data_IF_934928146536
#
_entry.id   IF_934928146536
#
_cell.length_a   1.000
_cell.length_b   1.000
_cell.length_c   1.000
_cell.angle_alpha   90.00
_cell.angle_beta   90.00
_cell.angle_gamma   90.00
#
_symmetry.space_group_name_H-M   'P 1'
#
loop_
_entity.id
_entity.type
_entity.pdbx_description
1 polymer ?
#
# COMPACT_ATOMS: atom_id res chain seq x y z
N UNK A 1 -6.10 -14.86 -0.28
CA UNK A 1 -6.27 -14.79 -1.65
C UNK A 1 -7.69 -15.78 -1.94
N UNK A 2 -8.63 -15.55 -2.49
CA UNK A 2 -9.74 -16.15 -2.75
C UNK A 2 -9.73 -17.31 -3.30
N UNK A 3 -10.38 -18.66 -3.27
CA UNK A 3 -10.06 -20.09 -4.00
C UNK A 3 -11.27 -20.14 -4.42
N UNK A 4 -11.11 -21.22 -5.58
CA UNK A 4 -12.63 -20.99 -6.33
C UNK A 4 -13.60 -21.84 -5.39
N UNK A 5 -13.49 -22.27 -4.50
CA UNK A 5 -14.61 -22.61 -3.21
C UNK A 5 -15.24 -21.49 -2.52
N UNK A 6 -14.30 -20.19 -2.52
CA UNK A 6 -14.74 -18.77 -1.93
C UNK A 6 -15.38 -17.79 -2.84
N UNK A 7 -15.48 -18.29 -4.37
CA UNK A 7 -16.72 -17.73 -5.22
C UNK A 7 -17.63 -17.26 -5.22
N UNK A 8 -18.48 -18.38 -4.62
CA UNK A 8 -20.10 -18.05 -3.77
C UNK A 8 -20.07 -16.82 -3.13
N UNK A 9 -19.05 -17.07 -2.17
CA UNK A 9 -19.22 -16.24 -0.61
C UNK A 9 -18.17 -14.59 -1.01
N UNK A 10 -17.48 -14.51 -2.15
CA UNK A 10 -16.80 -13.39 -2.38
C UNK A 10 -18.58 -13.02 -3.69
N UNK A 11 -19.19 -13.37 -3.91
CA UNK A 11 -20.28 -12.67 -5.00
C UNK A 11 -21.16 -12.07 -3.55
N UNK A 12 -21.40 -13.06 -2.42
CA UNK A 12 -22.35 -12.31 -1.47
C UNK A 12 -21.66 -10.80 -1.34
N UNK A 13 -20.44 -10.84 -0.77
CA UNK A 13 -19.58 -10.13 0.11
C UNK A 13 -19.76 -8.98 -1.15
N UNK A 14 -19.79 -8.75 -2.18
CA UNK A 14 -20.16 -7.90 -3.51
C UNK A 14 -21.35 -7.00 -3.50
N UNK A 15 -22.66 -8.24 -3.36
CA UNK A 15 -23.91 -7.66 -2.88
C UNK A 15 -24.39 -7.09 -1.80
N UNK A 16 -23.56 -7.26 -0.60
CA UNK A 16 -23.51 -6.88 0.74
C UNK A 16 -22.58 -5.45 0.44
N UNK A 17 -21.94 -5.27 0.37
CA UNK A 17 -20.79 -4.02 -0.31
C UNK A 17 -22.04 -3.01 -0.90
N UNK A 18 -22.23 -3.57 -2.49
CA UNK A 18 -23.69 -2.66 -2.87
C UNK A 18 -24.99 -2.05 -2.47
N UNK A 19 -25.18 -2.81 -1.11
CA UNK A 19 -26.27 -2.94 -0.63
C UNK A 19 -25.94 -1.57 0.94
N UNK A 20 -24.85 -1.78 1.06
CA UNK A 20 -24.33 -0.74 1.77
C UNK A 20 -23.75 0.29 1.05
N UNK A 21 -23.84 0.39 0.11
CA UNK A 21 -23.30 2.04 -0.39
C UNK A 21 -22.17 2.57 -0.24
N UNK A 22 -21.57 1.58 -0.27
CA UNK A 22 -19.47 1.65 -0.43
C UNK A 22 -19.29 2.29 -1.67
N UNK A 23 -18.32 3.44 -1.56
CA UNK A 23 -17.93 4.10 -2.60
C UNK A 23 -17.07 3.41 -3.91
N UNK A 24 -16.32 2.61 -3.24
CA UNK A 24 -15.62 1.55 -3.66
C UNK A 24 -15.20 0.29 -3.07
N UNK A 25 -14.78 -0.72 -3.70
CA UNK A 25 -14.26 -2.28 -3.26
C UNK A 25 -12.82 -1.85 -4.08
N UNK A 26 -11.88 -2.33 -2.72
CA UNK A 26 -10.54 -2.59 -3.12
C UNK A 26 -10.08 -4.17 -3.87
N UNK A 27 -9.91 -4.33 -4.61
CA UNK A 27 -9.21 -5.76 -5.01
C UNK A 27 -8.12 -5.95 -5.47
N UNK A 28 -7.54 -7.38 -4.63
CA UNK A 28 -6.28 -8.01 -5.17
C UNK A 28 -6.19 -8.84 -5.99
N UNK A 29 -7.07 -9.42 -6.40
CA UNK A 29 -7.10 -10.70 -7.89
C UNK A 29 -8.46 -10.40 -8.46
N UNK A 30 -8.02 -11.05 -9.91
CA UNK A 30 -8.38 -10.77 -11.40
C UNK A 30 -10.16 -11.28 -11.19
N UNK A 31 -10.02 -12.61 -10.89
CA UNK A 31 -10.85 -13.42 -10.24
C UNK A 31 -12.55 -12.88 -9.47
N UNK A 32 -12.13 -12.13 -8.71
CA UNK A 32 -12.84 -10.92 -7.67
C UNK A 32 -13.71 -9.81 -9.11
N UNK A 33 -12.37 -9.37 -9.10
CA UNK A 33 -12.87 -7.99 -10.63
C UNK A 33 -13.87 -9.13 -11.40
N UNK A 34 -13.76 -9.95 -12.35
CA UNK A 34 -14.48 -10.84 -13.32
C UNK A 34 -16.17 -10.65 -12.55
N UNK A 35 -15.97 -11.59 -10.77
CA UNK A 35 -17.24 -11.93 -10.08
C UNK A 35 -17.70 -10.44 -9.96
N UNK A 36 -17.31 -9.26 -9.97
CA UNK A 36 -17.79 -7.86 -9.54
C UNK A 36 -18.05 -7.29 -11.19
N UNK A 37 -17.62 -7.49 -12.35
CA UNK A 37 -18.41 -7.17 -13.26
C UNK A 37 -19.60 -7.70 -14.15
N UNK A 38 -19.36 -9.34 -13.83
CA UNK A 38 -20.37 -10.27 -14.43
C UNK A 38 -21.82 -9.87 -13.51
N UNK A 39 -21.95 -9.52 -12.24
CA UNK A 39 -22.91 -8.67 -11.29
C UNK A 39 -23.33 -7.42 -11.97
N UNK A 40 -22.39 -7.26 -12.33
CA UNK A 40 -23.13 -5.41 -13.52
C UNK A 40 -22.51 -4.16 -12.87
N UNK A 41 -21.03 -4.60 -12.19
CA UNK A 41 -20.50 -3.69 -11.26
C UNK A 41 -21.23 -2.45 -10.73
N UNK A 42 -21.61 -3.33 -9.69
CA UNK A 42 -22.66 -2.22 -9.01
C UNK A 42 -21.99 -1.30 -8.00
N UNK A 43 -20.38 -1.72 -7.71
CA UNK A 43 -19.52 -0.55 -6.92
C UNK A 43 -18.14 -0.44 -7.72
N UNK A 44 -17.55 0.95 -7.88
CA UNK A 44 -16.46 0.72 -8.46
C UNK A 44 -15.05 0.02 -8.09
N UNK A 45 -14.31 -0.48 -9.23
CA UNK A 45 -13.66 -1.73 -7.72
C UNK A 45 -11.67 -0.74 -8.49
N UNK A 46 -11.46 -0.58 -6.77
CA UNK A 46 -9.90 -0.39 -6.79
C UNK A 46 -8.97 -1.37 -7.37
N UNK A 47 -7.72 -1.52 -7.95
CA UNK A 47 -7.05 -2.45 -8.30
C UNK A 47 -5.94 -2.54 -7.18
N UNK A 48 -5.61 -2.98 -5.88
CA UNK A 48 -5.19 -3.18 -4.92
C UNK A 48 -3.40 -3.80 -5.47
N UNK A 49 -1.93 -3.44 -4.05
CA UNK A 49 -0.96 -4.03 -4.86
C UNK A 49 -0.69 -5.31 -4.93
N UNK A 50 -1.33 -5.86 -4.69
CA UNK A 50 -1.03 -7.13 -4.69
C UNK A 50 -1.91 -7.96 -6.19
N UNK A 51 -2.66 -6.88 -6.97
CA UNK A 51 -2.97 -7.46 -8.21
C UNK A 51 -1.76 -6.84 -9.25
N UNK A 52 -0.50 -7.06 -8.79
CA UNK A 52 0.86 -7.02 -9.32
C UNK A 52 0.76 -6.10 -10.53
N UNK A 53 0.41 -5.06 -10.89
CA UNK A 53 0.29 -4.28 -11.38
C UNK A 53 1.65 -3.58 -12.15
N UNK A 54 2.54 -3.82 -12.99
CA UNK A 54 3.68 -2.67 -13.07
C UNK A 54 4.28 -2.18 -13.83
N UNK A 55 2.76 -2.03 -15.38
CA UNK A 55 2.70 -1.41 -16.70
C UNK A 55 1.49 -0.71 -16.86
N UNK A 56 1.77 -0.19 -17.53
CA UNK A 56 0.60 0.69 -18.25
C UNK A 56 -0.07 -0.26 -19.10
N UNK A 57 0.14 -1.03 -19.81
CA UNK A 57 -0.32 -2.53 -20.33
C UNK A 57 -0.58 -2.89 -19.73
N UNK A 58 -0.51 -3.49 -18.39
CA UNK A 58 -1.39 -4.56 -17.22
C UNK A 58 -2.02 -3.82 -16.54
N UNK A 59 -1.72 -2.04 -16.38
CA UNK A 59 -3.23 -1.54 -16.05
C UNK A 59 -4.36 -1.32 -17.11
N UNK A 60 -4.44 -1.03 -18.16
CA UNK A 60 -4.68 -1.66 -19.36
C UNK A 60 -5.82 -2.36 -18.83
N UNK A 61 -5.44 -3.44 -19.00
CA UNK A 61 -5.73 -4.83 -18.80
C UNK A 61 -7.05 -5.06 -17.70
N UNK A 62 -6.62 -3.82 -16.92
CA UNK A 62 -7.43 -4.22 -15.46
C UNK A 62 -8.58 -3.22 -15.52
N UNK A 63 -8.35 -1.73 -16.80
CA UNK A 63 -9.12 -0.79 -16.78
C UNK A 63 -10.12 -1.59 -17.97
N UNK A 64 -10.00 -2.25 -18.94
CA UNK A 64 -10.88 -2.63 -20.01
C UNK A 64 -11.97 -4.23 -19.18
N UNK A 65 -11.14 -4.76 -18.05
CA UNK A 65 -11.71 -5.24 -17.14
C UNK A 65 -12.95 -4.89 -16.01
N UNK A 66 -12.65 -3.41 -15.80
CA UNK A 66 -13.70 -2.60 -15.15
C UNK A 66 -13.04 -2.11 -13.90
N UNK A 67 -12.04 -1.81 -13.86
CA UNK A 67 -10.99 -1.40 -12.51
C UNK A 67 -11.21 0.47 -13.05
N UNK A 68 -11.42 1.02 -12.06
CA UNK A 68 -11.35 2.15 -12.63
C UNK A 68 -9.97 3.53 -11.43
N UNK A 69 -9.27 2.45 -10.84
CA UNK A 69 -8.18 2.83 -10.07
C UNK A 69 -7.33 1.57 -10.01
N UNK A 70 -6.08 1.86 -10.05
CA UNK A 70 -4.68 0.83 -9.65
C UNK A 70 -4.05 1.76 -8.91
N UNK A 71 -3.34 0.67 -7.97
CA UNK A 71 -2.21 0.81 -7.31
C UNK A 71 -0.91 0.25 -7.77
N UNK A 72 0.12 0.49 -8.35
CA UNK A 72 1.12 -0.35 -9.16
C UNK A 72 1.79 -1.13 -7.62
N UNK A 73 2.56 -2.25 -8.22
CA UNK A 73 3.41 -2.90 -7.04
C UNK A 73 4.31 -2.07 -6.38
N UNK A 74 4.48 -2.16 -5.25
CA UNK A 74 5.84 -1.36 -4.33
C UNK A 74 6.80 -1.54 -4.83
N UNK A 75 7.52 -2.06 -6.17
CA UNK A 75 8.65 -2.05 -6.77
C UNK A 75 8.09 -1.03 -7.89
N UNK A 76 7.53 -0.92 -8.06
CA UNK A 76 7.85 0.55 -9.15
C UNK A 76 7.94 1.29 -8.80
N UNK A 77 9.06 2.27 -9.53
CA UNK A 77 9.65 3.34 -9.46
C UNK A 77 8.78 4.96 -9.72
N UNK A 78 8.83 5.77 -8.97
CA UNK A 78 7.84 7.16 -8.98
C UNK A 78 8.01 7.36 -10.54
N UNK A 79 9.11 7.16 -11.19
CA UNK A 79 9.22 7.32 -12.68
C UNK A 79 8.61 6.80 -13.90
N UNK A 80 8.60 4.90 -13.45
CA UNK A 80 7.72 4.33 -13.91
C UNK A 80 6.14 4.46 -13.77
N UNK A 81 5.73 4.54 -12.57
CA UNK A 81 4.11 5.09 -12.02
C UNK A 81 4.46 6.22 -12.83
N UNK A 82 4.62 7.15 -12.96
CA UNK A 82 4.30 8.35 -14.13
C UNK A 82 4.17 8.33 -15.58
N UNK A 83 5.24 7.22 -16.22
CA UNK A 83 4.71 6.60 -17.46
C UNK A 83 3.42 6.15 -17.53
N UNK A 84 2.57 5.00 -16.30
CA UNK A 84 1.75 4.25 -16.22
C UNK A 84 0.73 5.56 -15.95
N UNK A 85 0.80 6.41 -15.17
CA UNK A 85 -0.60 7.24 -14.77
C UNK A 85 -0.51 7.93 -16.31
N UNK A 86 0.43 8.05 -17.27
CA UNK A 86 -0.14 9.28 -18.61
C UNK A 86 -0.73 8.10 -19.62
N UNK A 87 -0.25 6.52 -19.27
CA UNK A 87 -0.39 6.04 -20.19
C UNK A 87 -1.51 4.63 -20.61
N UNK A 88 -1.67 4.66 -19.09
CA UNK A 88 -2.99 3.76 -18.32
C UNK A 88 -4.27 3.68 -18.71
N UNK A 89 -4.77 5.22 -18.74
CA UNK A 89 -6.30 5.76 -18.71
C UNK A 89 -7.27 5.40 -18.05
N UNK A 90 -6.26 4.97 -16.52
CA UNK A 90 -7.06 4.46 -15.21
C UNK A 90 -6.34 4.96 -14.15
N UNK A 91 -6.93 5.68 -12.81
CA UNK A 91 -6.43 6.35 -11.71
C UNK A 91 -5.81 5.56 -11.36
N UNK A 92 -4.13 5.88 -11.14
CA UNK A 92 -3.08 6.09 -9.90
C UNK A 92 -2.79 5.86 -8.83
N UNK A 93 -3.12 5.17 -7.70
CA UNK A 93 -2.88 5.17 -6.13
C UNK A 93 -1.71 4.87 -5.75
N UNK A 94 -0.68 6.27 -5.39
CA UNK A 94 0.45 5.82 -5.24
C UNK A 94 0.66 6.38 -3.31
N UNK A 95 1.02 5.38 -2.99
CA UNK A 95 1.78 4.77 -1.74
C UNK A 95 2.79 5.96 -0.81
N UNK A 96 2.65 6.45 -0.08
CA UNK A 96 3.19 7.86 0.15
C UNK A 96 3.87 7.50 1.78
N UNK A 97 2.65 6.71 2.60
CA UNK A 97 3.51 6.68 3.79
C UNK A 97 3.27 4.98 4.63
N UNK A 98 4.01 4.30 5.32
CA UNK A 98 3.42 3.40 6.24
C UNK A 98 4.16 2.29 5.68
N UNK A 99 4.29 0.72 6.00
CA UNK A 99 4.67 -0.14 5.69
C UNK A 99 4.35 -0.51 4.46
N UNK A 100 5.50 -0.85 3.67
CA UNK A 100 5.73 -1.39 2.16
C UNK A 100 4.69 -2.93 2.59
N UNK A 101 3.76 -3.04 1.34
CA UNK A 101 3.63 -4.17 1.20
C UNK A 101 4.64 -5.14 0.65
N UNK A 102 5.18 -6.49 0.97
CA UNK A 102 6.05 -6.93 0.12
C UNK A 102 5.09 -8.27 -0.26
N UNK A 103 4.55 -9.35 0.82
CA UNK A 103 4.21 -10.12 0.19
C UNK A 103 2.97 -11.06 0.88
N UNK A 104 2.39 -12.01 0.73
CA UNK A 104 1.52 -12.44 0.94
C UNK A 104 1.85 -14.01 0.84
N UNK A 105 1.66 -15.48 1.83
CA UNK A 105 1.47 -16.21 1.36
C UNK A 105 0.13 -17.24 2.06
N UNK A 106 -0.35 -18.14 1.28
CA UNK A 106 -1.09 -18.90 1.57
C UNK A 106 -0.92 -19.80 2.76
N UNK A 107 0.49 -20.11 2.99
CA UNK A 107 0.70 -21.14 4.45
C UNK A 107 1.03 -20.01 5.70
N UNK A 108 0.90 -20.54 6.45
CA UNK A 108 1.49 -20.71 7.76
C UNK A 108 2.66 -20.88 8.31
N UNK A 109 3.57 -19.31 7.80
CA UNK A 109 4.61 -19.55 8.69
C UNK A 109 5.45 -19.44 10.08
N UNK A 110 4.15 -19.11 10.82
CA UNK A 110 4.40 -18.99 12.13
C UNK A 110 4.07 -20.17 13.03
N UNK A 111 3.71 -21.30 12.04
CA UNK A 111 3.95 -22.42 12.97
C UNK A 111 4.34 -23.78 12.79
N UNK A 112 5.14 -24.05 13.77
CA UNK A 112 7.01 -24.82 13.26
C UNK A 112 6.03 -26.17 13.04
N UNK A 113 5.32 -26.56 13.20
CA UNK A 113 4.57 -27.95 12.15
C UNK A 113 3.65 -27.74 11.32
N UNK A 114 3.25 -28.04 9.88
CA UNK A 114 2.37 -27.78 8.74
C UNK A 114 1.31 -28.50 8.94
N UNK A 115 0.40 -28.26 10.02
CA UNK A 115 -0.61 -29.07 9.77
C UNK A 115 -1.51 -28.65 8.83
N UNK A 116 -1.86 -29.26 8.05
CA UNK A 116 -2.65 -28.32 6.79
C UNK A 116 -4.31 -28.24 6.56
N UNK A 117 -4.55 -28.86 8.51
CA UNK A 117 -5.85 -28.84 8.49
C UNK A 117 -6.42 -28.48 9.87
N UNK A 118 -5.35 -28.30 10.59
CA UNK A 118 -5.95 -28.24 12.02
C UNK A 118 -6.87 -27.19 12.04
N UNK A 119 -8.27 -28.05 12.64
CA UNK A 119 -9.55 -26.78 12.92
C UNK A 119 -9.03 -25.94 14.71
N UNK A 120 -8.11 -26.31 14.97
CA UNK A 120 -7.69 -25.51 15.94
C UNK A 120 -6.62 -24.78 15.87
N UNK A 121 -6.35 -24.30 14.75
CA UNK A 121 -5.48 -23.24 14.30
C UNK A 121 -5.28 -22.27 15.43
N UNK A 122 -4.11 -21.66 16.15
CA UNK A 122 -4.52 -20.87 18.10
C UNK A 122 -4.22 -19.46 17.11
N UNK A 123 -4.45 -18.87 15.66
CA UNK A 123 -4.93 -17.67 14.85
C UNK A 123 -4.12 -16.91 15.53
N UNK A 124 -2.16 -17.06 15.36
CA UNK A 124 -1.27 -16.57 16.39
C UNK A 124 -1.29 -15.31 15.39
N UNK A 125 -1.26 -15.40 14.31
CA UNK A 125 -1.11 -14.19 12.99
C UNK A 125 -2.12 -13.19 13.01
N UNK A 126 -2.78 -13.24 14.47
CA UNK A 126 -4.23 -11.88 14.33
C UNK A 126 -3.29 -10.97 15.53
N UNK A 127 -2.16 -11.39 15.88
CA UNK A 127 -1.19 -10.67 16.59
C UNK A 127 -0.10 -10.09 15.76
N UNK A 128 0.96 -8.59 16.05
CA UNK A 128 1.88 -8.41 15.17
C UNK A 128 2.87 -9.27 15.33
N UNK A 129 3.52 -10.28 14.30
CA UNK A 129 4.46 -10.31 14.62
C UNK A 129 6.04 -9.91 14.09
N UNK A 130 7.78 -10.42 14.62
CA UNK A 130 8.65 -9.55 13.93
C UNK A 130 9.64 -10.88 13.45
N UNK A 131 9.47 -10.78 12.32
CA UNK A 131 10.40 -11.47 11.29
C UNK A 131 11.83 -10.87 11.38
N UNK A 132 13.28 -11.09 12.40
CA UNK A 132 14.58 -10.69 12.22
C UNK A 132 15.16 -11.56 11.84
N UNK A 133 16.68 -10.87 11.21
CA UNK A 133 17.86 -11.63 10.90
C UNK A 133 18.64 -10.30 11.24
N UNK A 134 20.14 -10.79 10.85
CA UNK A 134 21.10 -9.97 11.07
C UNK A 134 21.10 -8.43 9.91
N UNK A 135 20.18 -8.25 8.83
CA UNK A 135 20.40 -7.34 8.11
C UNK A 135 18.75 -7.04 7.91
N UNK A 136 17.95 -7.86 8.59
CA UNK A 136 16.65 -7.24 8.08
C UNK A 136 15.78 -7.29 9.26
N UNK A 137 15.03 -6.79 8.96
CA UNK A 137 13.31 -6.72 9.99
C UNK A 137 12.35 -6.74 9.25
N UNK A 138 11.38 -7.54 9.22
CA UNK A 138 9.94 -7.78 8.73
C UNK A 138 8.91 -7.55 9.96
N UNK A 139 7.46 -6.84 9.53
CA UNK A 139 6.32 -7.07 10.05
C UNK A 139 5.79 -7.76 9.33
N UNK A 140 5.24 -9.09 10.26
CA UNK A 140 3.88 -9.48 9.53
C UNK A 140 3.10 -9.33 10.59
N UNK A 141 1.58 -10.03 9.85
CA UNK A 141 0.18 -9.40 9.72
C UNK A 141 -0.83 -10.52 9.19
N UNK A 142 -1.36 -11.39 9.71
CA UNK A 142 -1.70 -12.40 9.25
C UNK A 142 -1.21 -13.17 8.29
N UNK A 143 -1.38 -13.17 7.32
CA UNK A 143 -0.34 -13.72 6.05
C UNK A 143 0.14 -13.04 5.17
N UNK A 144 0.17 -10.98 5.58
CA UNK A 144 1.12 -10.53 4.96
C UNK A 144 2.26 -10.30 5.82
N UNK A 145 3.47 -10.26 5.04
CA UNK A 145 5.02 -9.72 5.07
C UNK A 145 4.61 -8.09 4.83
N UNK A 146 5.55 -7.27 5.61
CA UNK A 146 5.58 -5.84 5.65
C UNK A 146 7.11 -5.58 5.71
N UNK A 147 7.71 -4.39 5.28
CA UNK A 147 8.64 -3.78 5.60
C UNK A 147 8.70 -3.25 7.12
N UNK A 148 10.13 -3.29 7.56
CA UNK A 148 10.58 -3.12 8.64
C UNK A 148 10.44 -1.75 9.07
N UNK A 149 11.22 -0.47 7.73
CA UNK A 149 10.99 0.68 7.79
C UNK A 149 9.77 1.39 7.16
N UNK A 150 9.44 2.31 7.47
CA UNK A 150 7.64 3.53 7.25
C UNK A 150 8.68 3.78 6.00
N UNK A 151 7.85 3.60 4.69
CA UNK A 151 8.25 4.01 3.63
C UNK A 151 7.36 5.74 3.66
N UNK A 152 8.30 6.57 3.71
CA UNK A 152 7.85 7.90 3.91
C UNK A 152 8.21 9.17 2.31
N UNK A 153 7.26 9.59 2.04
CA UNK A 153 7.44 10.54 0.54
C UNK A 153 7.34 11.99 0.92
N UNK A 154 7.16 12.29 2.28
CA UNK A 154 7.17 14.35 2.67
C UNK A 154 7.91 15.23 2.25
N UNK A 155 9.62 14.85 1.63
CA UNK A 155 9.90 15.15 1.18
C UNK A 155 9.50 15.31 -1.00
N UNK A 156 9.18 14.38 -0.79
CA UNK A 156 8.98 14.55 -2.83
C UNK A 156 7.59 14.84 -2.95
N UNK A 157 6.63 15.32 -2.20
CA UNK A 157 5.30 15.66 -2.27
C UNK A 157 5.09 16.67 -3.69
N UNK A 158 6.17 17.55 -4.02
CA UNK A 158 6.28 18.95 -4.68
C UNK A 158 6.58 18.46 -6.46
N UNK A 159 7.42 16.74 -6.39
CA UNK A 159 7.75 15.53 -7.50
C UNK A 159 6.06 15.48 -7.59
N UNK A 160 5.69 14.21 -6.89
CA UNK A 160 4.72 14.13 -6.71
C UNK A 160 3.34 14.87 -7.47
N UNK A 161 3.19 15.93 -7.22
CA UNK A 161 2.33 16.93 -7.64
C UNK A 161 2.35 17.27 -9.20
N UNK A 162 3.83 17.63 -9.42
CA UNK A 162 4.52 18.04 -10.46
C UNK A 162 4.03 17.02 -11.98
N UNK A 163 4.21 15.71 -11.53
CA UNK A 163 4.22 14.38 -12.13
C UNK A 163 3.21 14.11 -12.28
N UNK A 164 1.46 14.88 -11.86
CA UNK A 164 0.06 15.12 -12.05
C UNK A 164 -0.47 13.60 -10.90
N UNK A 165 0.36 13.23 -10.29
CA UNK A 165 -0.38 12.54 -9.45
C UNK A 165 -1.61 13.19 -8.33
N UNK A 166 -2.27 12.47 -8.25
CA UNK A 166 -3.39 13.05 -7.59
C UNK A 166 -4.20 12.05 -6.06
N UNK A 167 -3.82 10.81 -6.29
CA UNK A 167 -4.56 9.86 -5.22
C UNK A 167 -3.23 9.37 -4.12
N UNK A 168 -3.51 9.42 -3.04
CA UNK A 168 -2.10 9.09 -2.31
C UNK A 168 -2.68 8.48 -1.35
N UNK A 169 -1.89 7.03 -0.53
CA UNK A 169 -2.24 6.24 0.06
C UNK A 169 -1.19 6.27 1.24
N UNK A 170 -1.84 6.52 2.65
CA UNK A 170 -1.24 6.35 3.63
C UNK A 170 -1.66 4.83 4.37
N UNK A 171 -0.43 3.90 4.57
CA UNK A 171 -0.92 2.86 4.81
C UNK A 171 -0.88 2.64 6.20
N UNK A 172 -1.97 2.56 7.18
CA UNK A 172 -2.11 2.78 8.25
C UNK A 172 -2.91 1.66 9.10
N UNK A 173 -3.48 0.28 8.22
CA UNK A 173 -4.50 -0.42 8.88
C UNK A 173 -4.04 -1.34 10.34
N UNK A 174 -2.90 -1.19 10.10
CA UNK A 174 -2.63 -2.25 11.43
C UNK A 174 -1.70 -0.91 12.58
N UNK A 175 -2.32 0.33 12.28
CA UNK A 175 -1.46 1.13 13.62
C UNK A 175 -1.91 1.55 14.17
N UNK A 176 -1.57 2.75 15.44
CA UNK A 176 -2.24 2.91 16.08
C UNK A 176 -3.34 4.18 15.75
N UNK A 177 -4.43 4.75 16.40
CA UNK A 177 -5.55 5.26 16.08
C UNK A 177 -4.45 7.03 15.94
N UNK A 178 -3.25 7.29 16.93
CA UNK A 178 -2.47 8.32 17.03
C UNK A 178 -1.74 8.41 15.72
N UNK A 179 -1.41 7.31 15.47
CA UNK A 179 -0.23 7.16 13.69
C UNK A 179 -1.63 7.37 12.81
N UNK A 180 -2.51 6.87 12.83
CA UNK A 180 -3.64 7.47 11.28
C UNK A 180 -4.02 9.13 11.52
N UNK A 181 -3.93 9.45 12.97
CA UNK A 181 -4.47 11.06 12.91
C UNK A 181 -3.24 11.68 12.37
N UNK A 182 -1.88 11.53 13.53
CA UNK A 182 -0.71 12.36 13.13
C UNK A 182 -0.36 12.44 11.90
N UNK A 183 0.05 11.28 11.18
CA UNK A 183 0.22 11.05 9.99
C UNK A 183 -0.54 11.94 8.74
N UNK A 184 -1.95 11.22 9.08
CA UNK A 184 -2.40 11.71 7.79
C UNK A 184 -2.74 13.43 8.16
N UNK A 185 -2.74 14.35 9.42
CA UNK A 185 -3.37 15.79 9.18
C UNK A 185 -1.39 16.41 8.95
N UNK A 186 -0.46 15.90 9.20
CA UNK A 186 0.89 16.05 8.20
C UNK A 186 0.54 15.98 7.08
N UNK A 187 0.40 14.95 6.30
CA UNK A 187 0.34 14.66 4.92
C UNK A 187 -0.45 15.76 4.02
N UNK A 188 -1.69 15.55 4.78
CA UNK A 188 -3.09 16.93 4.25
C UNK A 188 -2.75 18.46 4.64
N UNK A 189 -1.94 18.69 5.37
CA UNK A 189 -1.59 19.94 5.16
C UNK A 189 0.23 20.03 4.03
N UNK A 190 0.97 19.27 4.47
CA UNK A 190 1.70 19.11 3.47
C UNK A 190 1.56 18.86 2.21
N UNK A 191 0.52 18.53 1.67
CA UNK A 191 0.18 18.19 0.31
C UNK A 191 -0.73 19.26 -0.33
N UNK A 192 -1.40 20.38 0.99
CA UNK A 192 -2.13 21.52 0.97
C UNK A 192 -0.62 22.05 -0.39
N UNK A 193 0.02 22.67 1.20
CA UNK A 193 1.62 23.24 0.28
C UNK A 193 1.84 23.11 -0.93
N UNK A 194 2.40 21.94 -0.99
CA UNK A 194 3.05 21.20 -2.32
C UNK A 194 2.13 21.53 -3.84
N UNK A 195 0.76 21.51 -3.24
CA UNK A 195 -0.24 21.42 -4.43
C UNK A 195 -0.63 23.45 -4.50
N UNK A 196 -0.15 23.71 -4.14
CA UNK A 196 -0.07 25.47 -4.30
C UNK A 196 0.79 26.13 -4.98
N UNK A 197 1.88 25.43 -5.31
CA UNK A 197 2.95 25.74 -6.21
C UNK A 197 3.41 27.25 -5.50
N UNK A 198 4.82 26.85 -4.90
CA UNK A 198 5.43 27.46 -4.37
C UNK A 198 6.44 27.08 -3.83
N UNK A 199 7.35 27.96 -2.87
CA UNK A 199 8.37 27.58 -2.16
C UNK A 199 7.91 26.02 -1.40
N UNK A 200 8.78 25.03 -1.25
CA UNK A 200 8.27 23.87 -0.67
C UNK A 200 9.59 23.47 0.46
N UNK A 201 8.95 24.17 1.77
CA UNK A 201 9.99 23.81 2.57
C UNK A 201 8.95 22.62 3.89
N UNK A 202 10.14 21.50 3.85
CA UNK A 202 9.26 20.73 5.40
C UNK A 202 9.31 20.71 6.55
N UNK A 203 8.18 21.23 7.06
CA UNK A 203 7.98 21.34 8.50
C UNK A 203 8.62 20.27 9.43
N UNK A 204 9.02 20.61 10.83
CA UNK A 204 9.56 20.23 11.53
C UNK A 204 8.35 19.43 11.65
N UNK A 205 7.34 19.78 12.57
CA UNK A 205 6.00 18.94 13.17
C UNK A 205 5.51 18.24 12.37
N UNK A 206 5.83 17.72 10.77
CA UNK A 206 5.27 16.86 9.80
C UNK A 206 6.98 15.95 9.72
N UNK A 207 7.84 15.96 9.45
CA UNK A 207 8.77 15.50 9.88
C UNK A 207 9.12 14.56 11.39
N UNK A 208 9.18 15.21 12.38
CA UNK A 208 8.73 15.11 13.88
C UNK A 208 7.56 14.00 13.78
N UNK A 209 6.65 13.94 13.56
CA UNK A 209 5.11 13.07 13.48
C UNK A 209 5.66 11.41 12.63
N UNK A 210 6.50 12.20 11.84
CA UNK A 210 6.75 10.74 10.58
C UNK A 210 8.01 9.64 11.97
N UNK A 211 9.05 10.53 12.08
CA UNK A 211 10.18 9.77 13.15
C UNK A 211 9.29 9.17 14.31
N UNK A 212 8.25 10.27 14.87
CA UNK A 212 7.97 9.45 16.35
C UNK A 212 6.80 8.35 15.84
N UNK A 213 6.11 8.13 14.67
CA UNK A 213 5.61 6.91 14.57
C UNK A 213 6.53 5.79 13.89
N UNK A 214 7.48 5.80 13.32
CA UNK A 214 8.70 4.94 12.94
C UNK A 214 9.88 4.54 13.36
N UNK A 215 10.04 4.20 14.46
CA UNK A 215 10.69 3.26 15.55
C UNK A 215 11.98 2.39 14.73
N UNK A 216 11.78 2.39 13.52
CA UNK A 216 12.75 1.49 13.09
C UNK A 216 13.16 2.32 12.01
N UNK A 217 13.17 3.43 11.71
CA UNK A 217 13.31 4.82 10.51
C UNK A 217 12.75 4.58 9.41
N UNK A 218 12.51 5.85 8.73
CA UNK A 218 11.89 5.61 7.72
C UNK A 218 12.32 5.29 5.76
N UNK A 219 12.29 4.95 5.12
CA UNK A 219 13.02 4.55 3.40
C UNK A 219 11.61 5.36 2.86
N UNK A 220 12.25 5.34 1.49
CA UNK A 220 11.59 5.57 0.29
C UNK A 220 10.86 4.44 -0.40
N UNK A 221 11.20 3.20 0.01
CA UNK A 221 10.63 1.87 -0.90
C UNK A 221 11.86 1.67 -2.13
N UNK A 222 11.01 1.28 -2.91
CA UNK A 222 11.44 1.63 -4.31
C UNK A 222 11.44 3.04 -5.36
N UNK A 223 10.75 3.40 -4.69
CA UNK A 223 10.30 4.86 -5.50
C UNK A 223 11.91 5.58 -6.12
N UNK A 224 12.91 5.29 -5.66
CA UNK A 224 14.03 6.04 -7.20
C UNK A 224 14.83 5.18 -7.13
N UNK A 225 14.38 3.67 -7.69
CA UNK A 225 15.24 2.72 -8.08
C UNK A 225 16.01 2.19 -6.99
N UNK A 226 16.56 2.49 -5.83
CA UNK A 226 16.98 2.28 -4.67
C UNK A 226 16.11 1.27 -3.85
N UNK A 227 17.57 -0.15 -3.21
CA UNK A 227 16.75 -0.76 -2.38
C UNK A 227 16.19 -0.45 -1.54
N UNK A 228 15.10 -1.02 -1.43
CA UNK A 228 13.61 -0.80 -0.34
C UNK A 228 13.87 0.02 1.11
N UNK A 229 15.04 -0.37 1.49
CA UNK A 229 15.70 0.42 2.55
C UNK A 229 15.75 1.48 2.76
N UNK A 230 16.19 1.96 1.60
CA UNK A 230 17.11 3.00 1.60
C UNK A 230 16.79 4.31 2.02
N UNK A 231 16.98 5.73 2.50
CA UNK A 231 16.04 7.15 2.30
C UNK A 231 17.38 7.91 1.03
N UNK A 232 16.46 8.35 0.33
CA UNK A 232 16.84 9.81 -0.30
C UNK A 232 15.99 10.67 -0.30
N UNK A 233 17.03 11.71 0.57
CA UNK A 233 16.39 13.14 0.96
C UNK A 233 17.19 13.45 1.93
N UNK A 234 17.41 14.79 2.54
CA UNK A 234 18.16 15.84 3.05
C UNK A 234 17.69 15.88 4.49
N UNK A 235 16.57 16.19 4.40
CA UNK A 235 15.76 16.53 6.12
C UNK A 235 15.24 15.28 6.83
N UNK A 236 14.99 14.12 6.18
CA UNK A 236 14.64 12.60 6.89
C UNK A 236 15.70 11.93 6.86
N UNK A 237 16.62 11.97 5.75
CA UNK A 237 17.54 11.03 6.87
C UNK A 237 17.91 11.07 7.53
N UNK A 238 18.30 9.71 8.18
CA UNK A 238 18.68 9.12 9.46
C UNK A 238 19.68 9.20 9.36
N UNK A 239 20.71 9.50 10.20
CA UNK A 239 21.91 9.24 10.31
C UNK A 239 22.18 8.37 10.60
N UNK A 240 22.59 7.07 10.00
CA UNK A 240 22.58 5.59 10.17
C UNK A 240 22.77 5.29 11.48
N UNK A 241 21.51 4.66 11.40
CA UNK A 241 20.92 3.68 12.85
C UNK A 241 21.30 2.32 11.97
N UNK A 242 22.57 2.00 12.51
CA UNK A 242 23.29 0.60 11.67
C UNK A 242 22.58 -0.27 12.87
N UNK A 243 21.70 -1.07 12.54
CA UNK A 243 20.85 -2.32 13.22
C UNK A 243 21.97 -3.27 13.36
#
# INVERSE_FOLDING_TARGET
MPREADLPHVGRLVDAAAAAGVDALEIHNLGVLRVLREKGGPVPAHMGAYANVYTHLAAGVMRDAGAVRVRPNAEVSLEEMAILAREAGVEVEVLVHGKIPLGVTDRCYLLTEPEESDPKCPSICREVHWLTSRQWVLKTVGKGVLSGRDMCLLEHLPRLAADGFRIFRIEGLYETAAYRSEIGAAYREALTVAFAGGEYALENRWSDAARRHAPRGLCNGYSFGTAGRTYVGTVLQDANHEV
#
